data_IF_524550233500
#
_entry.id   IF_524550233500
#
_cell.length_a   1.000
_cell.length_b   1.000
_cell.length_c   1.000
_cell.angle_alpha   90.00
_cell.angle_beta   90.00
_cell.angle_gamma   90.00
#
_symmetry.space_group_name_H-M   'P 1'
#
loop_
_entity.id
_entity.type
_entity.pdbx_description
1 polymer ?
#
# COMPACT_ATOMS: atom_id res chain seq x y z
N UNK A 1 -24.44 14.74 -5.59
CA UNK A 1 -23.74 13.70 -4.88
C UNK A 1 -22.47 13.07 -5.07
N UNK A 2 -21.81 13.57 -6.28
CA UNK A 2 -20.18 13.45 -6.25
C UNK A 2 -19.45 14.82 -5.79
N UNK A 3 -19.93 16.27 -5.63
CA UNK A 3 -19.24 17.24 -4.98
C UNK A 3 -19.46 16.55 -3.75
N UNK A 4 -20.75 15.98 -2.66
CA UNK A 4 -21.08 15.89 -1.43
C UNK A 4 -19.84 14.47 -0.93
N UNK A 5 -19.35 13.67 -1.73
CA UNK A 5 -18.91 12.37 -1.36
C UNK A 5 -17.38 13.29 -1.54
N UNK A 6 -16.77 14.36 -2.69
CA UNK A 6 -15.39 15.09 -2.47
C UNK A 6 -15.56 15.93 -1.46
N UNK A 7 -16.62 16.57 -0.59
CA UNK A 7 -15.92 17.13 0.15
C UNK A 7 -16.17 16.31 1.18
N UNK A 8 -16.44 15.22 1.48
CA UNK A 8 -16.43 14.17 2.78
C UNK A 8 -15.03 13.43 2.25
N UNK A 9 -14.81 13.73 1.12
CA UNK A 9 -13.06 12.92 1.01
C UNK A 9 -11.76 13.96 1.56
N UNK A 10 -12.11 15.33 0.75
CA UNK A 10 -11.76 15.84 1.60
C UNK A 10 -11.72 16.63 2.99
N UNK A 11 -12.38 16.25 3.93
CA UNK A 11 -12.44 16.50 4.94
C UNK A 11 -11.65 15.28 5.61
N UNK A 12 -11.65 14.46 5.63
CA UNK A 12 -11.67 12.96 5.60
C UNK A 12 -9.69 12.85 5.60
N UNK A 13 -9.51 13.25 4.50
CA UNK A 13 -7.44 13.19 4.20
C UNK A 13 -7.17 14.20 4.11
N UNK A 14 -8.03 15.57 4.91
CA UNK A 14 -7.37 16.38 5.44
C UNK A 14 -6.31 16.44 6.37
N UNK A 15 -5.74 18.10 6.97
CA UNK A 15 -5.17 18.16 7.90
C UNK A 15 -5.06 17.24 8.85
N UNK A 16 -5.94 16.64 9.75
CA UNK A 16 -6.67 15.95 10.72
C UNK A 16 -5.93 14.71 10.71
N UNK A 17 -6.36 13.81 9.72
CA UNK A 17 -5.81 12.64 9.12
C UNK A 17 -4.52 12.18 9.10
N UNK A 18 -3.83 13.69 8.34
CA UNK A 18 -2.19 13.63 7.94
C UNK A 18 -2.07 13.66 9.18
N UNK A 19 -2.02 14.36 10.06
CA UNK A 19 -1.68 14.74 11.57
C UNK A 19 -1.58 13.27 12.32
N UNK A 20 -3.18 12.58 12.13
CA UNK A 20 -2.69 11.59 13.07
C UNK A 20 -2.16 10.43 12.78
N UNK A 21 -2.08 10.25 11.27
CA UNK A 21 -1.18 8.80 10.56
C UNK A 21 0.34 9.50 10.90
N UNK A 22 0.85 10.82 10.55
CA UNK A 22 2.53 10.65 10.74
C UNK A 22 2.57 11.26 11.95
N UNK A 23 1.52 11.67 12.79
CA UNK A 23 1.72 11.65 14.42
C UNK A 23 2.49 10.32 15.06
N UNK A 24 0.93 9.17 14.30
CA UNK A 24 1.57 7.85 14.79
C UNK A 24 2.24 7.16 14.56
N UNK A 25 3.30 7.79 13.14
CA UNK A 25 4.41 7.17 12.60
C UNK A 25 5.62 7.30 13.67
N UNK A 26 5.87 9.07 13.50
CA UNK A 26 6.74 9.58 14.84
C UNK A 26 6.46 8.66 15.93
N UNK A 27 5.34 9.05 16.49
CA UNK A 27 5.27 8.11 18.51
C UNK A 27 5.82 6.76 18.14
N UNK A 28 5.53 6.02 17.49
CA UNK A 28 5.62 4.54 17.27
C UNK A 28 7.30 4.25 17.06
N UNK A 29 7.99 4.94 16.19
CA UNK A 29 9.35 4.99 15.88
C UNK A 29 9.94 5.29 17.29
N UNK A 30 9.76 6.49 18.10
CA UNK A 30 10.12 6.69 19.63
C UNK A 30 9.95 5.50 20.43
N UNK A 31 8.77 5.31 20.38
CA UNK A 31 8.35 3.89 21.01
C UNK A 31 8.84 2.67 21.07
N UNK A 32 9.34 2.44 19.57
CA UNK A 32 9.81 0.76 19.30
C UNK A 32 11.67 1.31 19.48
N UNK A 33 12.08 2.01 20.06
CA UNK A 33 13.60 2.63 20.24
C UNK A 33 14.33 2.45 18.43
N UNK A 34 13.33 3.19 17.73
CA UNK A 34 14.25 3.35 16.30
C UNK A 34 14.25 2.00 15.68
N UNK A 35 12.94 1.34 15.71
CA UNK A 35 12.91 0.00 14.84
C UNK A 35 13.58 0.31 13.47
N UNK A 36 13.73 0.95 12.88
CA UNK A 36 13.93 1.59 11.54
C UNK A 36 15.47 0.89 11.09
N UNK A 37 16.31 0.84 12.41
CA UNK A 37 17.88 0.79 12.49
C UNK A 37 17.94 -0.65 12.57
N UNK A 38 16.93 -1.85 12.66
CA UNK A 38 16.84 -2.91 11.92
C UNK A 38 17.02 -3.73 10.90
N UNK A 39 16.50 -2.53 9.92
CA UNK A 39 16.15 -2.35 8.33
C UNK A 39 17.03 -3.18 7.79
N UNK A 40 18.48 -3.32 7.10
CA UNK A 40 19.42 -3.95 7.41
C UNK A 40 19.42 -5.93 7.84
N UNK A 41 18.91 -5.94 9.21
CA UNK A 41 18.55 -6.96 9.39
C UNK A 41 17.20 -7.71 8.77
N UNK A 42 16.71 -6.86 8.68
CA UNK A 42 15.02 -7.62 8.56
C UNK A 42 14.96 -7.66 6.66
N UNK A 43 16.11 -6.72 5.78
CA UNK A 43 16.02 -7.20 4.62
C UNK A 43 16.95 -9.05 4.05
N UNK A 44 17.35 -8.88 5.33
CA UNK A 44 18.55 -10.02 5.32
C UNK A 44 17.54 -11.45 5.30
N UNK A 45 16.44 -11.45 6.69
CA UNK A 45 15.71 -12.17 6.74
C UNK A 45 14.36 -12.02 5.90
N UNK A 46 14.10 -11.26 5.04
CA UNK A 46 13.34 -11.16 4.39
C UNK A 46 13.62 -12.42 2.94
N UNK A 47 14.45 -12.36 2.62
CA UNK A 47 15.30 -13.20 1.51
C UNK A 47 15.85 -14.27 1.67
N UNK A 48 16.04 -14.72 3.37
CA UNK A 48 15.64 -16.50 3.70
C UNK A 48 14.92 -17.19 3.53
N UNK A 49 14.87 -18.67 3.19
CA UNK A 49 13.73 -18.90 3.11
C UNK A 49 14.00 -20.05 4.51
N UNK A 50 13.19 -19.55 5.81
CA UNK A 50 13.05 -20.36 6.97
C UNK A 50 12.12 -21.58 7.03
N UNK A 51 11.92 -22.31 6.86
CA UNK A 51 10.64 -23.14 6.73
C UNK A 51 10.29 -23.52 8.32
N UNK A 52 10.69 -22.67 9.31
CA UNK A 52 10.62 -22.82 10.75
C UNK A 52 9.18 -22.07 10.64
N UNK A 53 8.47 -22.73 11.89
CA UNK A 53 7.58 -21.74 12.23
C UNK A 53 5.91 -22.44 11.41
N UNK A 54 4.90 -21.50 12.25
CA UNK A 54 3.56 -21.99 12.21
C UNK A 54 2.75 -20.85 11.26
N UNK A 55 1.86 -21.19 9.82
CA UNK A 55 1.60 -20.58 8.98
C UNK A 55 0.93 -21.37 7.83
N UNK A 56 0.28 -20.57 6.95
CA UNK A 56 -0.12 -20.87 5.78
C UNK A 56 0.39 -21.28 4.09
N UNK A 57 1.43 -19.71 4.25
CA UNK A 57 2.42 -19.20 3.19
C UNK A 57 3.49 -19.07 3.87
N UNK A 58 4.81 -18.57 3.10
CA UNK A 58 6.12 -18.25 3.75
C UNK A 58 5.87 -16.60 3.74
N UNK A 59 6.98 -16.26 4.88
CA UNK A 59 6.93 -14.99 5.25
C UNK A 59 7.60 -14.21 4.16
N UNK A 60 8.15 -14.83 3.04
CA UNK A 60 8.50 -14.11 1.71
C UNK A 60 7.06 -13.68 1.03
N UNK A 61 6.52 -15.11 1.05
CA UNK A 61 5.17 -14.60 0.47
C UNK A 61 4.32 -13.74 1.16
N UNK A 62 4.25 -13.48 1.94
CA UNK A 62 3.37 -12.83 2.96
C UNK A 62 3.80 -11.68 2.66
N UNK A 63 5.07 -10.91 2.67
CA UNK A 63 6.01 -9.60 2.09
C UNK A 63 5.46 -9.51 0.80
N UNK A 64 5.57 -10.26 -0.14
CA UNK A 64 5.41 -10.18 -1.52
C UNK A 64 3.94 -10.35 -2.28
N UNK A 65 3.06 -10.75 -1.39
CA UNK A 65 1.64 -10.03 -1.64
C UNK A 65 1.05 -9.18 -0.55
N UNK A 66 1.81 -8.45 0.31
CA UNK A 66 1.45 -7.11 0.67
C UNK A 66 2.23 -5.88 -0.05
N UNK A 67 3.58 -6.49 -0.88
CA UNK A 67 4.01 -5.78 -1.71
C UNK A 67 3.43 -5.57 -3.04
N UNK A 68 2.78 -6.31 -3.36
CA UNK A 68 1.48 -6.19 -4.53
C UNK A 68 0.63 -5.82 -4.30
N UNK A 69 -0.07 -5.91 -3.05
CA UNK A 69 -1.40 -4.96 -2.88
C UNK A 69 -0.19 -3.73 -2.81
N UNK A 70 0.75 -3.08 -2.08
CA UNK A 70 1.27 -1.69 -1.52
C UNK A 70 1.95 -1.14 -2.99
N UNK A 71 2.74 -1.91 -3.71
CA UNK A 71 3.03 -1.42 -5.22
C UNK A 71 2.75 -1.54 -6.13
N UNK A 72 1.68 -0.28 -6.92
CA UNK A 72 0.33 -0.50 -7.16
C UNK A 72 0.79 1.03 -8.51
N UNK A 73 -0.04 1.71 -8.65
CA UNK A 73 -0.26 2.38 -9.21
C UNK A 73 -0.05 3.70 -8.75
N UNK A 74 -0.38 3.73 -7.11
CA UNK A 74 0.33 4.60 -6.19
C UNK A 74 1.36 4.96 -6.21
N UNK A 75 2.22 4.29 -6.42
CA UNK A 75 4.01 4.41 -6.18
C UNK A 75 4.57 4.97 -8.01
N UNK A 76 3.83 5.09 -8.53
CA UNK A 76 4.37 5.67 -9.98
C UNK A 76 2.79 6.87 -9.95
N UNK A 77 1.52 6.78 -10.23
CA UNK A 77 0.95 7.39 -10.63
C UNK A 77 0.23 8.83 -9.14
N UNK A 78 0.69 7.68 -8.03
CA UNK A 78 0.44 8.54 -7.26
C UNK A 78 1.62 9.53 -6.73
N UNK A 79 2.63 9.35 -7.13
CA UNK A 79 4.15 10.35 -7.00
C UNK A 79 3.91 11.21 -7.73
N UNK A 80 3.58 10.99 -9.16
CA UNK A 80 2.99 12.11 -10.06
C UNK A 80 2.26 13.52 -9.97
N UNK A 81 0.99 12.52 -9.60
CA UNK A 81 -0.54 13.14 -9.15
C UNK A 81 0.04 14.34 -7.49
N UNK A 82 1.28 13.83 -6.61
CA UNK A 82 1.83 14.42 -5.71
C UNK A 82 2.74 15.73 -5.97
N UNK A 83 3.58 14.82 -7.12
CA UNK A 83 4.61 16.27 -7.57
C UNK A 83 3.70 17.26 -8.42
N UNK A 84 2.40 17.25 -9.13
CA UNK A 84 1.47 18.13 -9.89
C UNK A 84 1.18 18.98 -8.75
N UNK A 85 0.27 18.37 -7.76
CA UNK A 85 -0.40 19.13 -6.90
C UNK A 85 0.69 19.96 -5.40
N UNK A 86 1.49 19.10 -5.62
CA UNK A 86 2.10 19.50 -4.26
C UNK A 86 3.75 20.23 -4.77
N UNK A 87 3.86 20.08 -5.58
CA UNK A 87 5.14 20.44 -6.00
C UNK A 87 6.39 19.39 -6.11
N UNK A 88 7.62 19.79 -6.14
CA UNK A 88 8.84 18.42 -5.89
C UNK A 88 8.90 19.02 -4.45
N UNK A 89 8.53 19.50 -3.45
CA UNK A 89 9.03 19.07 -2.38
C UNK A 89 7.95 18.05 -1.61
N UNK A 90 6.94 17.65 -2.54
CA UNK A 90 6.04 17.14 -1.58
C UNK A 90 6.88 15.12 -1.98
N UNK A 91 8.12 15.22 -2.49
CA UNK A 91 8.54 13.92 -3.11
C UNK A 91 9.47 13.87 -1.80
N UNK A 92 10.12 15.09 -1.14
CA UNK A 92 10.95 14.96 0.35
C UNK A 92 9.97 13.98 1.50
N UNK A 93 8.75 15.13 1.70
CA UNK A 93 7.32 14.73 2.38
C UNK A 93 7.01 13.59 2.79
N UNK A 94 7.04 12.74 1.15
CA UNK A 94 5.88 11.70 0.89
C UNK A 94 7.43 10.10 1.49
N UNK A 95 8.73 10.80 1.39
CA UNK A 95 9.73 10.27 1.76
C UNK A 95 9.91 10.03 3.33
N UNK A 96 10.05 11.09 3.92
CA UNK A 96 9.86 10.57 5.33
C UNK A 96 8.37 10.16 5.63
N UNK A 97 7.52 10.56 5.25
CA UNK A 97 5.98 9.74 5.83
C UNK A 97 6.51 8.35 5.57
N UNK A 98 7.19 7.94 4.70
CA UNK A 98 7.86 6.17 4.30
C UNK A 98 8.90 5.97 5.50
N UNK A 99 9.88 6.37 5.64
CA UNK A 99 10.66 6.56 6.74
C UNK A 99 10.14 5.64 8.20
N UNK A 100 8.99 7.26 8.52
CA UNK A 100 8.22 6.89 10.26
C UNK A 100 7.65 5.80 9.48
N UNK A 101 7.07 5.71 8.89
CA UNK A 101 5.62 4.27 8.42
C UNK A 101 6.57 2.66 8.63
N UNK A 102 7.45 3.24 8.52
CA UNK A 102 8.26 1.53 8.70
C UNK A 102 7.82 1.05 10.29
N UNK A 103 7.91 2.27 10.88
CA UNK A 103 7.29 1.19 12.79
C UNK A 103 6.15 1.31 12.91
N UNK A 104 5.17 1.78 12.34
CA UNK A 104 3.79 1.46 12.12
C UNK A 104 3.74 0.44 11.42
N UNK A 105 4.40 0.30 10.32
CA UNK A 105 4.36 -1.26 9.87
C UNK A 105 4.42 -2.47 10.60
N UNK A 106 5.88 -2.18 11.34
CA UNK A 106 6.45 -3.19 12.09
C UNK A 106 5.01 -3.36 13.73
N UNK A 107 4.42 -2.55 14.09
CA UNK A 107 3.62 -2.73 15.21
C UNK A 107 2.49 -3.21 14.89
N UNK A 108 1.90 -2.53 13.58
CA UNK A 108 1.02 -3.41 13.08
C UNK A 108 0.64 -4.63 12.83
N UNK A 109 1.54 -5.26 12.00
CA UNK A 109 2.06 -6.75 12.18
C UNK A 109 2.53 -7.33 13.08
N UNK A 110 3.38 -6.52 14.69
CA UNK A 110 3.54 -7.58 15.16
C UNK A 110 2.00 -7.81 15.94
N UNK A 111 1.25 -6.84 16.02
CA UNK A 111 -0.64 -7.00 16.87
C UNK A 111 -0.86 -8.18 15.90
N UNK A 112 -1.27 -8.36 14.31
CA UNK A 112 -1.61 -9.05 13.97
C UNK A 112 -1.10 -10.48 13.70
N UNK A 113 0.42 -10.48 14.23
CA UNK A 113 0.69 -11.63 14.36
C UNK A 113 0.32 -12.61 15.62
N UNK A 114 0.23 -11.64 16.79
CA UNK A 114 0.81 -12.10 18.17
C UNK A 114 -1.51 -12.35 18.41
N UNK A 115 -1.85 -11.51 17.55
CA UNK A 115 -3.64 -12.09 17.94
C UNK A 115 -4.18 -13.19 16.89
N UNK A 116 -4.03 -13.56 16.19
CA UNK A 116 -4.08 -14.31 14.83
C UNK A 116 -4.70 -15.55 15.42
N UNK A 117 -5.89 -15.99 14.80
CA UNK A 117 -6.24 -17.39 15.21
C UNK A 117 -6.44 -18.21 14.05
N UNK A 118 -6.84 -19.71 14.02
CA UNK A 118 -7.23 -20.19 13.26
C UNK A 118 -8.42 -20.79 13.21
N UNK A 119 -9.30 -20.70 11.92
CA UNK A 119 -10.35 -21.34 11.65
C UNK A 119 -10.72 -22.35 11.90
N UNK A 120 -11.67 -23.20 11.35
CA UNK A 120 -12.04 -25.03 11.59
C UNK A 120 -10.95 -25.74 10.67
N UNK A 121 -10.80 -25.01 9.46
CA UNK A 121 -10.18 -25.60 8.64
C UNK A 121 -8.65 -25.53 8.50
N UNK A 122 -8.11 -24.91 9.95
CA UNK A 122 -6.65 -24.87 9.95
C UNK A 122 -6.05 -23.63 9.54
N UNK A 123 -7.34 -22.90 8.49
CA UNK A 123 -6.27 -21.14 7.77
C UNK A 123 -6.12 -20.23 8.92
N UNK A 124 -4.75 -19.99 8.71
CA UNK A 124 -4.24 -18.66 9.73
C UNK A 124 -5.42 -17.17 9.50
N UNK A 125 -5.80 -16.41 10.42
CA UNK A 125 -6.81 -15.24 10.49
C UNK A 125 -5.88 -14.36 11.21
N UNK A 126 -5.88 -13.13 10.56
CA UNK A 126 -5.16 -11.94 11.64
C UNK A 126 -5.45 -10.63 10.95
N UNK A 127 -5.36 -9.81 11.17
CA UNK A 127 -5.75 -8.35 10.76
C UNK A 127 -6.40 -7.23 12.32
N UNK A 128 -6.48 -6.34 12.05
CA UNK A 128 -6.94 -5.34 12.98
C UNK A 128 -8.32 -5.89 13.40
N UNK A 129 -9.16 -6.86 12.96
CA UNK A 129 -10.12 -6.86 13.48
C UNK A 129 -10.10 -8.33 14.64
N UNK A 130 -9.21 -9.09 14.29
CA UNK A 130 -8.91 -10.05 15.46
C UNK A 130 -8.16 -9.67 16.40
N UNK A 131 -7.43 -8.55 16.23
CA UNK A 131 -6.89 -8.13 17.14
C UNK A 131 -7.52 -6.75 18.32
N UNK A 132 -8.46 -5.85 17.52
CA UNK A 132 -9.70 -5.83 18.54
C UNK A 132 -10.22 -6.77 19.48
N UNK A 133 -10.80 -7.78 19.05
CA UNK A 133 -11.52 -8.54 19.97
C UNK A 133 -10.80 -9.43 20.91
N UNK A 134 -9.41 -10.18 20.44
CA UNK A 134 -8.40 -11.09 21.46
C UNK A 134 -7.42 -9.73 22.38
N UNK A 135 -6.74 -8.97 21.91
CA UNK A 135 -6.40 -8.02 23.01
C UNK A 135 -6.92 -7.19 24.15
N UNK A 136 -8.32 -7.47 23.70
CA UNK A 136 -9.92 -7.21 24.52
C UNK A 136 -10.64 -7.73 25.38
N UNK A 137 -10.39 -9.20 24.94
CA UNK A 137 -11.26 -10.44 25.47
C UNK A 137 -11.45 -10.11 27.13
N UNK A 138 -12.19 -10.33 27.15
CA UNK A 138 -12.18 -10.64 29.33
C UNK A 138 -11.67 -12.17 29.66
N UNK A 139 -11.63 -12.49 30.81
CA UNK A 139 -11.13 -13.78 30.81
C UNK A 139 -12.46 -14.83 31.07
N UNK A 140 -13.37 -14.43 30.71
CA UNK A 140 -14.93 -15.36 30.85
C UNK A 140 -15.42 -15.40 29.41
N UNK A 141 -14.35 -14.97 28.62
CA UNK A 141 -14.11 -14.75 26.97
C UNK A 141 -15.64 -13.56 26.21
N UNK A 142 -16.15 -12.39 27.02
CA UNK A 142 -16.86 -12.01 26.79
C UNK A 142 -15.93 -10.92 25.90
N UNK A 143 -16.07 -9.92 24.90
CA UNK A 143 -15.52 -9.20 24.36
C UNK A 143 -16.14 -7.56 24.28
N UNK A 144 -15.67 -6.56 24.90
CA UNK A 144 -16.57 -5.44 25.32
C UNK A 144 -17.23 -4.61 24.17
N UNK A 145 -18.21 -4.26 23.80
CA UNK A 145 -18.73 -3.96 22.90
C UNK A 145 -18.32 -2.60 21.89
N UNK A 146 -17.86 -2.04 21.98
CA UNK A 146 -16.11 -0.64 21.54
C UNK A 146 -15.48 -1.60 20.94
N UNK A 147 -14.81 -2.74 21.31
CA UNK A 147 -13.78 -3.45 20.83
C UNK A 147 -14.67 -4.49 19.75
N UNK A 148 -15.65 -4.57 19.90
CA UNK A 148 -16.73 -5.10 18.64
C UNK A 148 -16.93 -4.11 17.50
N UNK A 149 -16.92 -3.26 18.28
CA UNK A 149 -17.59 -1.84 17.07
C UNK A 149 -15.89 -1.69 15.99
N UNK A 150 -15.32 -0.92 17.04
CA UNK A 150 -13.80 -1.27 16.17
C UNK A 150 -13.39 -2.67 15.35
N UNK A 151 -13.89 -3.55 15.72
CA UNK A 151 -13.44 -4.52 14.99
C UNK A 151 -14.21 -4.40 13.45
N UNK A 152 -15.60 -4.69 13.52
CA UNK A 152 -16.55 -4.51 12.72
C UNK A 152 -16.17 -3.24 11.75
N UNK A 153 -15.98 -2.34 12.23
CA UNK A 153 -16.22 -0.78 11.58
C UNK A 153 -14.51 -0.84 10.97
N UNK A 154 -13.68 -1.46 10.92
CA UNK A 154 -12.42 -1.99 10.33
C UNK A 154 -12.87 -3.15 9.31
N UNK A 155 -13.41 -4.08 9.62
CA UNK A 155 -13.57 -4.52 8.44
C UNK A 155 -14.88 -4.84 7.54
N UNK A 156 -15.62 -3.59 7.93
CA UNK A 156 -16.61 -3.02 7.22
C UNK A 156 -16.04 -1.97 6.44
N UNK A 157 -15.23 -0.76 6.53
CA UNK A 157 -14.12 -0.10 5.53
C UNK A 157 -13.33 -0.82 4.62
N UNK A 158 -12.68 -1.79 5.57
CA UNK A 158 -11.99 -2.60 4.72
C UNK A 158 -12.48 -3.10 3.33
N UNK A 159 -13.79 -3.79 3.64
CA UNK A 159 -14.34 -4.58 2.16
C UNK A 159 -14.64 -3.32 1.30
N UNK A 160 -15.23 -2.07 1.80
CA UNK A 160 -15.50 -0.96 0.63
C UNK A 160 -14.40 -0.62 0.22
N UNK A 161 -12.95 -0.51 0.64
CA UNK A 161 -11.76 -0.07 0.05
C UNK A 161 -11.44 -0.66 -0.51
N UNK A 162 -11.49 -2.21 -0.51
CA UNK A 162 -11.13 -3.15 -1.30
C UNK A 162 -11.47 -3.39 -2.64
N UNK A 163 -13.07 -3.26 -2.81
CA UNK A 163 -13.67 -3.11 -4.47
C UNK A 163 -13.43 -2.18 -5.05
N UNK A 164 -13.23 -0.79 -4.45
CA UNK A 164 -12.78 0.31 -5.16
C UNK A 164 -11.55 0.50 -5.39
N UNK A 165 -10.75 0.89 -4.44
CA UNK A 165 -9.17 0.74 -4.48
C UNK A 165 -8.47 -0.21 -5.05
N UNK A 166 -8.88 -1.60 -4.67
CA UNK A 166 -8.15 -2.98 -5.07
C UNK A 166 -8.55 -3.44 -6.23
N UNK A 167 -9.82 -3.08 -6.83
CA UNK A 167 -10.33 -3.86 -8.11
C UNK A 167 -10.67 -2.44 -9.42
N UNK A 168 -11.69 -1.53 -8.99
CA UNK A 168 -12.45 -1.07 -10.19
C UNK A 168 -11.13 -0.22 -9.96
N UNK A 169 -9.81 0.53 -9.18
CA UNK A 169 -9.13 2.01 -9.69
C UNK A 169 -7.78 1.15 -10.58
N UNK A 170 -7.58 0.08 -9.73
CA UNK A 170 -6.61 -0.75 -10.60
C UNK A 170 -7.07 -0.72 -12.02
N UNK A 171 -8.06 -1.71 -12.26
CA UNK A 171 -8.43 -2.25 -13.62
C UNK A 171 -8.86 -0.97 -14.86
N UNK A 172 -9.05 0.35 -14.19
CA UNK A 172 -9.65 1.34 -14.80
C UNK A 172 -7.74 2.02 -15.20
N UNK A 173 -7.16 1.89 -14.33
CA UNK A 173 -5.59 2.20 -14.98
C UNK A 173 -5.10 1.10 -15.96
N UNK A 174 -5.29 0.23 -15.91
CA UNK A 174 -4.91 -0.93 -16.64
C UNK A 174 -5.41 -0.74 -18.10
N UNK A 175 -6.70 -0.09 -18.33
CA UNK A 175 -7.63 -0.10 -19.15
C UNK A 175 -7.12 1.12 -19.99
N UNK A 176 -6.69 2.04 -18.56
CA UNK A 176 -6.34 3.72 -19.33
C UNK A 176 -4.89 3.19 -20.05
N UNK A 177 -4.08 3.14 -19.71
CA UNK A 177 -2.24 2.62 -20.03
C UNK A 177 -2.61 1.67 -20.96
N UNK A 178 -3.33 1.25 -21.42
CA UNK A 178 -3.52 -0.09 -22.49
C UNK A 178 -3.96 1.11 -24.08
N UNK A 179 -5.26 1.49 -23.37
CA UNK A 179 -6.01 2.07 -24.88
C UNK A 179 -5.34 3.33 -25.07
N UNK A 180 -4.59 4.31 -24.47
CA UNK A 180 -3.84 5.79 -24.65
C UNK A 180 -1.98 4.98 -25.38
N UNK A 181 -2.16 3.65 -24.95
CA UNK A 181 -0.87 3.53 -25.70
C UNK A 181 -1.38 2.19 -27.03
N UNK A 182 -2.33 1.56 -26.92
CA UNK A 182 -2.91 1.01 -28.48
C UNK A 182 -4.39 1.49 -28.98
N UNK A 183 -4.43 2.37 -29.25
CA UNK A 183 -5.75 2.49 -29.35
C UNK A 183 -6.95 2.03 -30.49
N UNK A 184 -6.47 1.03 -30.96
CA UNK A 184 -6.96 -0.27 -31.31
C UNK A 184 -7.49 -1.57 -30.50
N UNK A 185 -7.09 -1.30 -29.31
CA UNK A 185 -7.59 -2.50 -28.27
C UNK A 185 -8.84 -1.42 -27.29
N UNK A 186 -10.12 -2.03 -27.62
CA UNK A 186 -11.56 -1.50 -26.77
C UNK A 186 -11.21 -1.26 -25.51
N UNK A 187 -11.58 -0.92 -24.26
CA UNK A 187 -11.49 -1.27 -22.61
C UNK A 187 -12.12 -2.64 -22.72
N UNK A 188 -13.25 -2.88 -23.18
CA UNK A 188 -13.65 -4.10 -23.06
C UNK A 188 -13.24 -5.23 -22.77
N UNK A 189 -12.13 -5.06 -24.24
CA UNK A 189 -11.35 -6.24 -24.48
C UNK A 189 -10.42 -5.99 -23.31
N UNK A 190 -9.92 -5.14 -23.10
CA UNK A 190 -8.96 -4.95 -21.61
C UNK A 190 -9.75 -5.25 -20.44
N UNK A 191 -10.87 -5.64 -19.92
CA UNK A 191 -11.71 -5.66 -19.17
C UNK A 191 -11.68 -7.25 -18.97
N UNK A 192 -11.95 -8.13 -20.26
CA UNK A 192 -12.37 -9.73 -20.29
C UNK A 192 -10.98 -10.16 -19.81
N UNK A 193 -9.84 -9.57 -20.50
CA UNK A 193 -8.39 -10.09 -20.30
C UNK A 193 -8.21 -9.92 -18.48
N UNK A 194 -8.79 -8.53 -17.76
CA UNK A 194 -8.02 -8.62 -16.65
C UNK A 194 -9.04 -9.47 -16.06
N UNK A 195 -10.67 -9.85 -16.08
CA UNK A 195 -11.47 -10.45 -15.69
C UNK A 195 -10.99 -11.83 -15.70
N UNK A 196 -10.62 -12.74 -16.57
CA UNK A 196 -10.00 -13.73 -16.78
C UNK A 196 -8.69 -13.68 -16.06
N UNK A 197 -7.59 -12.93 -15.82
CA UNK A 197 -6.45 -13.58 -15.43
C UNK A 197 -6.27 -12.90 -14.13
N UNK A 198 -7.36 -12.11 -13.00
CA UNK A 198 -7.97 -12.35 -11.92
C UNK A 198 -8.52 -13.35 -11.47
N UNK A 199 -9.50 -13.50 -11.95
CA UNK A 199 -10.43 -15.33 -11.93
C UNK A 199 -9.49 -16.70 -11.73
N UNK A 200 -8.63 -16.62 -12.56
CA UNK A 200 -7.63 -17.57 -12.79
C UNK A 200 -6.51 -18.15 -11.51
N UNK A 201 -6.56 -16.52 -10.35
CA UNK A 201 -5.57 -16.74 -9.67
C UNK A 201 -6.53 -16.55 -8.55
N UNK A 202 -7.39 -15.72 -7.91
CA UNK A 202 -8.15 -15.52 -7.00
C UNK A 202 -9.36 -16.82 -6.28
N UNK A 203 -9.62 -17.30 -7.15
CA UNK A 203 -10.43 -18.59 -7.13
C UNK A 203 -9.18 -19.60 -6.33
N UNK A 204 -8.51 -19.65 -6.70
CA UNK A 204 -7.33 -20.80 -6.11
C UNK A 204 -6.97 -20.27 -4.43
N UNK A 205 -7.25 -19.70 -4.01
CA UNK A 205 -6.80 -18.70 -2.56
C UNK A 205 -5.72 -18.44 -2.69
N UNK A 206 -5.24 -17.85 -0.90
CA UNK A 206 -4.15 -17.28 -1.01
C UNK A 206 -2.91 -18.04 -0.93
N UNK A 207 -3.18 -19.57 -0.94
CA UNK A 207 -1.39 -20.28 -2.05
C UNK A 207 -1.23 -19.79 -3.23
N UNK A 208 -2.33 -19.40 -4.19
CA UNK A 208 -2.39 -19.15 -5.18
C UNK A 208 -2.01 -17.93 -6.00
N UNK A 209 -2.88 -17.04 -4.88
CA UNK A 209 -2.11 -15.03 -4.31
C UNK A 209 -0.67 -15.42 -4.86
N UNK A 210 -0.14 -15.75 -3.28
CA UNK A 210 1.22 -15.46 -3.02
C UNK A 210 1.83 -16.06 -3.91
N UNK A 211 1.75 -17.42 -4.20
CA UNK A 211 2.60 -18.11 -5.51
C UNK A 211 2.78 -17.06 -6.49
N UNK A 212 2.11 -16.40 -7.26
CA UNK A 212 1.68 -15.23 -8.30
C UNK A 212 2.58 -14.09 -7.98
N UNK A 213 2.48 -13.55 -6.48
CA UNK A 213 3.16 -12.38 -5.98
C UNK A 213 4.66 -13.19 -6.02
N UNK A 214 5.07 -13.77 -5.42
CA UNK A 214 6.46 -14.17 -5.26
C UNK A 214 7.23 -14.12 -6.25
N UNK A 215 6.66 -14.46 -7.75
CA UNK A 215 7.40 -14.37 -8.84
C UNK A 215 7.07 -13.26 -9.35
N UNK A 216 5.72 -12.39 -9.47
CA UNK A 216 5.48 -10.86 -10.38
C UNK A 216 6.22 -9.66 -9.79
N UNK A 217 6.05 -9.85 -8.41
CA UNK A 217 6.31 -8.50 -7.53
C UNK A 217 8.07 -8.46 -8.25
N UNK A 218 8.81 -9.38 -7.68
CA UNK A 218 10.21 -8.74 -8.05
C UNK A 218 10.84 -8.86 -9.01
N UNK A 219 9.86 -9.45 -10.45
CA UNK A 219 10.15 -9.41 -11.69
C UNK A 219 9.83 -7.61 -11.92
N UNK A 220 8.86 -6.96 -11.78
CA UNK A 220 7.87 -5.87 -12.19
C UNK A 220 9.16 -4.65 -11.36
N UNK A 221 8.87 -4.85 -10.05
CA UNK A 221 9.53 -4.31 -9.26
C UNK A 221 11.15 -3.88 -9.99
N UNK A 222 11.87 -4.73 -9.87
CA UNK A 222 13.36 -4.81 -10.84
C UNK A 222 13.27 -4.64 -12.57
N UNK A 223 12.20 -4.34 -13.19
CA UNK A 223 12.16 -3.88 -14.23
C UNK A 223 11.63 -2.29 -14.06
N UNK A 224 11.02 -2.12 -13.47
CA UNK A 224 10.76 -0.30 -13.05
C UNK A 224 11.73 0.29 -12.87
N UNK A 225 12.54 0.00 -11.93
CA UNK A 225 13.74 0.47 -10.90
C UNK A 225 14.60 0.62 -11.66
N UNK A 226 14.55 -0.64 -13.13
CA UNK A 226 15.95 -0.69 -13.99
C UNK A 226 15.57 0.62 -14.60
N UNK A 227 14.46 0.78 -15.59
CA UNK A 227 13.99 2.12 -16.39
C UNK A 227 14.49 2.80 -15.68
N UNK A 228 14.09 3.23 -14.11
CA UNK A 228 14.53 4.56 -13.59
C UNK A 228 15.74 5.13 -13.79
N UNK A 229 16.66 4.08 -13.48
CA UNK A 229 18.06 3.84 -13.04
C UNK A 229 18.84 4.49 -14.65
N UNK A 230 18.35 4.11 -15.84
CA UNK A 230 18.32 4.44 -17.02
C UNK A 230 17.99 5.74 -17.33
N UNK A 231 16.77 5.85 -16.48
CA UNK A 231 16.93 7.44 -17.19
C UNK A 231 17.30 8.32 -16.20
N UNK A 232 17.46 8.21 -14.90
CA UNK A 232 18.35 8.86 -14.01
C UNK A 232 19.93 8.82 -14.41
N UNK A 233 20.21 7.72 -15.51
CA UNK A 233 21.75 7.77 -16.04
C UNK A 233 21.83 8.84 -17.29
N UNK A 234 20.88 9.15 -18.10
CA UNK A 234 20.66 9.57 -19.05
C UNK A 234 20.18 11.05 -18.50
N UNK A 235 20.00 11.59 -17.41
CA UNK A 235 19.26 12.93 -17.01
C UNK A 235 20.47 13.09 -15.77
N UNK A 236 21.90 12.15 -15.63
CA UNK A 236 23.03 11.96 -14.67
C UNK A 236 23.12 13.67 -14.44
N UNK A 237 23.65 14.57 -15.73
CA UNK A 237 24.10 15.64 -15.40
C UNK A 237 23.19 17.17 -14.50
N UNK A 238 22.11 16.95 -14.27
CA UNK A 238 21.10 17.39 -13.73
C UNK A 238 20.08 17.11 -12.39
N UNK A 239 20.77 15.65 -11.86
CA UNK A 239 20.76 14.80 -10.85
C UNK A 239 20.62 15.50 -9.52
N UNK A 240 21.66 16.31 -9.33
CA UNK A 240 21.71 16.93 -8.35
C UNK A 240 21.45 18.03 -7.96
N UNK A 241 21.04 18.98 -9.50
CA UNK A 241 19.78 19.77 -9.38
C UNK A 241 18.52 20.04 -8.99
N UNK A 242 17.61 18.20 -9.44
CA UNK A 242 16.70 17.84 -8.93
C UNK A 242 16.59 17.75 -7.54
N UNK A 243 17.58 16.88 -7.12
CA UNK A 243 17.70 16.91 -5.68
C UNK A 243 17.70 17.91 -4.67
N UNK A 244 18.70 18.86 -5.33
CA UNK A 244 18.47 20.14 -4.56
C UNK A 244 17.00 21.42 -4.78
N UNK A 245 16.30 20.77 -5.97
CA UNK A 245 14.87 21.62 -6.17
C UNK A 245 14.11 21.01 -5.12
N UNK A 246 14.18 19.64 -4.81
CA UNK A 246 13.35 18.36 -3.65
C UNK A 246 13.36 19.12 -2.30
N UNK A 247 14.51 19.32 -2.21
CA UNK A 247 14.82 19.51 -0.89
C UNK A 247 14.43 21.27 -0.57
N UNK A 248 14.61 22.49 -1.41
CA UNK A 248 14.42 23.76 -1.49
C UNK A 248 12.71 23.83 -1.46
N UNK A 249 12.47 23.11 -2.13
CA UNK A 249 10.64 23.16 -2.17
C UNK A 249 9.97 22.71 -1.22
N UNK A 250 10.54 22.15 -0.39
CA UNK A 250 10.13 20.90 0.43
C UNK A 250 9.93 22.12 1.94
N UNK A 251 10.98 23.35 1.84
CA UNK A 251 10.99 24.14 3.36
C UNK A 251 10.78 25.57 2.81
N UNK A 252 10.35 25.69 1.27
CA UNK A 252 10.55 27.52 0.85
C UNK A 252 9.09 27.20 0.15
N UNK A 253 8.10 28.32 0.08
CA UNK A 253 7.55 28.36 -1.46
C UNK A 253 8.05 28.68 -2.27
N UNK A 254 8.36 27.64 -3.09
CA UNK A 254 9.16 28.31 -4.60
C UNK A 254 8.17 27.83 -5.51
N UNK A 255 7.85 28.28 -6.70
CA UNK A 255 7.47 28.02 -7.86
C UNK A 255 8.52 27.20 -8.72
N UNK A 256 8.04 26.06 -9.14
CA UNK A 256 9.07 25.01 -9.85
C UNK A 256 8.56 25.20 -11.58
N UNK A 257 8.85 24.90 -12.31
CA UNK A 257 8.89 24.92 -14.29
C UNK A 257 8.00 25.75 -14.76
N UNK A 258 8.34 27.29 -14.51
CA UNK A 258 7.66 28.26 -15.00
C UNK A 258 6.27 28.13 -14.48
N UNK A 259 6.09 28.16 -12.89
CA UNK A 259 4.82 28.08 -12.28
C UNK A 259 3.86 26.75 -12.21
N UNK A 260 4.09 26.35 -13.48
CA UNK A 260 3.00 25.16 -13.46
C UNK A 260 3.18 23.96 -12.49
N UNK A 261 4.02 23.75 -11.44
CA UNK A 261 3.84 23.18 -10.55
C UNK A 261 4.39 24.48 -9.44
N UNK A 262 3.53 24.83 -8.78
CA UNK A 262 4.65 25.70 -7.67
C UNK A 262 3.32 25.33 -6.61
N UNK A 263 3.89 24.74 -5.57
CA UNK A 263 2.77 24.78 -4.10
C UNK A 263 3.79 25.31 -2.71
N UNK A 264 2.75 26.06 -2.21
CA UNK A 264 3.22 26.38 -0.35
C UNK A 264 3.74 25.01 -0.05
N UNK A 265 4.45 25.46 1.11
CA UNK A 265 5.08 24.61 1.68
C UNK A 265 3.86 23.24 2.76
N UNK A 266 2.93 24.17 2.64
CA UNK A 266 1.82 23.14 3.77
C UNK A 266 1.39 22.25 2.46
N UNK A 267 1.13 22.71 1.39
CA UNK A 267 0.78 21.52 0.03
C UNK A 267 1.78 20.38 -0.46
N UNK A 268 3.24 21.18 -0.10
CA UNK A 268 4.09 20.05 -0.65
C UNK A 268 4.02 18.86 0.80
N UNK A 269 3.72 19.39 1.73
CA UNK A 269 3.92 18.59 3.13
C UNK A 269 2.32 17.67 2.78
N UNK A 270 1.11 17.95 2.40
CA UNK A 270 -0.27 17.93 2.71
C UNK A 270 0.03 16.54 1.44
N UNK A 271 -0.01 16.99 0.77
CA UNK A 271 -0.03 15.84 -0.74
C UNK A 271 1.00 15.04 -0.97
N UNK A 272 2.28 15.52 -0.27
CA UNK A 272 3.81 14.43 -0.24
C UNK A 272 3.38 13.10 1.21
N UNK A 273 2.84 13.76 2.19
CA UNK A 273 2.61 12.67 3.40
C UNK A 273 1.30 12.17 2.86
N UNK A 274 0.23 12.53 2.26
CA UNK A 274 -1.29 11.66 2.02
C UNK A 274 -0.63 10.34 0.78
N UNK A 275 -0.14 11.37 -0.21
CA UNK A 275 0.43 9.75 -1.28
C UNK A 275 1.61 9.18 -0.38
N UNK A 276 2.23 9.43 0.51
CA UNK A 276 3.28 8.85 0.75
C UNK A 276 2.80 7.57 1.65
N UNK A 277 1.42 7.71 2.20
CA UNK A 277 1.00 6.89 3.37
C UNK A 277 -0.17 6.09 2.45
N UNK A 278 -0.73 6.32 1.83
CA UNK A 278 -1.35 6.08 0.41
C UNK A 278 -0.44 4.74 -0.14
N UNK A 279 0.83 5.50 -0.68
CA UNK A 279 1.61 4.29 -1.53
C UNK A 279 2.54 2.77 -0.46
N UNK A 280 2.58 3.57 0.58
CA UNK A 280 2.99 1.93 1.72
C UNK A 280 2.12 1.42 2.55
N UNK A 281 0.79 2.05 2.68
CA UNK A 281 -0.22 1.22 3.50
C UNK A 281 -0.14 1.38 4.90
N UNK A 282 0.98 2.17 5.30
CA UNK A 282 1.24 2.04 6.93
C UNK A 282 0.63 2.37 8.08
N UNK A 283 -0.49 2.33 8.60
CA UNK A 283 -1.21 2.68 9.53
C UNK A 283 -2.84 2.06 9.15
N UNK A 284 -2.92 1.88 7.57
CA UNK A 284 -3.83 1.15 7.21
C UNK A 284 -4.31 0.12 7.46
N UNK A 285 -3.75 -1.01 8.38
CA UNK A 285 -4.14 -2.12 8.85
C UNK A 285 -4.23 -3.28 7.69
N UNK A 286 -4.30 -3.20 6.21
CA UNK A 286 -4.05 -3.90 5.03
C UNK A 286 -3.61 -4.83 4.97
N UNK A 287 -2.04 -4.74 5.35
CA UNK A 287 -0.84 -5.63 4.88
C UNK A 287 -0.78 -6.82 6.52
N UNK A 288 -1.22 -6.45 6.79
CA UNK A 288 -0.96 -7.29 8.31
C UNK A 288 -2.02 -8.80 8.53
N UNK A 289 -3.22 -8.03 7.72
CA UNK A 289 -4.15 -9.55 7.44
C UNK A 289 -3.29 -10.65 6.69
N UNK A 290 -2.34 -10.07 5.26
CA UNK A 290 -1.70 -11.12 4.71
C UNK A 290 -0.75 -11.64 5.63
N UNK A 291 0.03 -10.87 6.84
CA UNK A 291 1.15 -11.37 7.39
C UNK A 291 0.95 -11.81 8.47
N UNK A 292 -0.54 -11.90 9.52
CA UNK A 292 -0.59 -13.07 9.90
C UNK A 292 -0.68 -14.48 9.65
N UNK A 293 -1.12 -14.77 7.83
CA UNK A 293 -1.21 -16.16 7.67
C UNK A 293 0.50 -16.70 7.40
N UNK A 294 1.65 -16.08 7.31
CA UNK A 294 3.10 -16.17 7.70
C UNK A 294 3.44 -17.08 8.33
N UNK A 295 4.19 -18.12 7.76
CA UNK A 295 5.21 -19.11 9.02
C UNK A 295 6.18 -18.04 9.35
N UNK A 296 6.16 -17.79 11.20
CA UNK A 296 7.05 -17.70 11.63
C UNK A 296 7.07 -18.09 13.22
N UNK A 297 7.79 -18.13 13.92
CA UNK A 297 8.42 -18.39 15.08
C UNK A 297 7.53 -17.80 16.07
N UNK A 298 7.90 -16.16 15.90
CA UNK A 298 7.45 -15.32 17.28
C UNK A 298 6.49 -13.94 15.86
N UNK A 299 5.50 -12.98 17.31
CA UNK A 299 5.10 -11.90 15.88
C UNK A 299 6.50 -10.80 15.83
N UNK A 300 7.54 -10.69 16.39
CA UNK A 300 8.91 -9.74 16.05
C UNK A 300 9.36 -10.29 14.74
N UNK A 301 9.75 -11.98 14.57
CA UNK A 301 10.28 -12.06 13.38
C UNK A 301 9.93 -11.52 12.10
N UNK A 302 8.18 -11.97 11.76
CA UNK A 302 7.08 -11.55 10.82
C UNK A 302 7.21 -10.03 10.95
N UNK A 303 7.43 -9.13 11.73
CA UNK A 303 7.43 -7.69 11.77
C UNK A 303 8.14 -7.18 11.11
N UNK A 304 9.40 -7.54 11.23
CA UNK A 304 10.50 -7.26 10.72
C UNK A 304 10.48 -7.30 9.53
N UNK A 305 10.14 -8.68 8.97
CA UNK A 305 10.23 -8.98 7.49
C UNK A 305 8.95 -7.81 6.44
N UNK A 306 8.10 -7.46 7.59
CA UNK A 306 6.96 -6.72 6.20
C UNK A 306 6.65 -5.36 6.95
N UNK A 307 7.87 -4.98 7.91
CA UNK A 307 8.41 -3.34 7.86
C UNK A 307 8.94 -3.17 6.51
N UNK A 308 9.84 -3.76 5.90
CA UNK A 308 10.56 -4.18 4.62
C UNK A 308 9.51 -3.27 3.32
N UNK A 309 8.68 -3.69 3.23
CA UNK A 309 7.46 -3.11 2.94
C UNK A 309 7.49 -2.03 2.70
N UNK A 310 7.08 -1.20 3.20
CA UNK A 310 7.25 0.52 3.33
C UNK A 310 8.58 1.00 2.67
N UNK A 311 9.71 0.21 3.48
CA UNK A 311 11.21 0.89 2.53
C UNK A 311 11.21 0.53 1.41
N UNK A 312 10.72 -0.94 0.40
CA UNK A 312 10.86 -1.06 -0.88
C UNK A 312 9.66 -0.43 -1.79
N UNK A 313 8.21 -0.23 -1.56
CA UNK A 313 7.45 0.90 -2.07
C UNK A 313 8.10 2.38 -1.78
N UNK A 314 8.05 3.20 -0.82
CA UNK A 314 8.19 4.51 -0.36
C UNK A 314 9.80 4.50 -0.96
N UNK A 315 10.38 3.93 0.35
CA UNK A 315 12.26 4.38 0.29
C UNK A 315 12.68 3.75 -1.17
N UNK A 316 12.37 3.06 -2.16
CA UNK A 316 12.95 2.66 -3.06
C UNK A 316 12.06 2.92 -4.23
N UNK A 317 11.05 2.40 -4.20
CA UNK A 317 10.38 2.43 -5.92
C UNK A 317 9.52 3.83 -6.00
N UNK A 318 9.16 4.82 -4.89
CA UNK A 318 8.47 6.32 -4.74
C UNK A 318 9.63 7.15 -5.11
N UNK A 319 10.47 7.15 -4.65
CA UNK A 319 12.06 7.79 -4.45
C UNK A 319 12.63 7.53 -5.93
N UNK A 320 12.77 6.60 -6.82
CA UNK A 320 13.27 6.60 -8.08
C UNK A 320 12.20 7.08 -8.88
N UNK A 321 10.84 6.82 -8.94
CA UNK A 321 10.18 7.73 -9.54
C UNK A 321 10.04 8.81 -9.13
N UNK A 322 9.91 9.70 -7.98
CA UNK A 322 9.72 11.02 -7.63
C UNK A 322 11.46 11.82 -8.76
N UNK A 323 12.92 11.02 -8.09
CA UNK A 323 13.87 11.72 -8.68
C UNK A 323 13.58 11.69 -10.46
N UNK A 324 12.99 10.65 -11.23
CA UNK A 324 13.01 10.27 -12.63
C UNK A 324 12.12 11.48 -13.06
N UNK A 325 11.09 11.79 -12.53
CA UNK A 325 10.19 12.75 -12.44
C UNK A 325 10.38 14.50 -12.65
N UNK A 326 11.27 14.47 -11.74
CA UNK A 326 11.74 15.88 -11.54
C UNK A 326 12.68 16.00 -12.70
N UNK A 327 14.00 15.15 -12.49
CA UNK A 327 14.99 15.45 -13.91
C UNK A 327 14.45 15.38 -14.95
N UNK A 328 13.38 14.47 -14.91
CA UNK A 328 12.73 14.98 -17.20
C UNK A 328 11.80 16.52 -17.09
N UNK A 329 11.50 16.77 -15.96
CA UNK A 329 11.05 17.95 -15.99
C UNK A 329 12.08 19.25 -16.18
N UNK A 330 13.23 18.89 -15.99
CA UNK A 330 14.37 20.36 -15.61
C UNK A 330 15.52 20.26 -16.99
N UNK A 331 14.96 18.38 -17.83
CA UNK A 331 15.65 18.08 -18.79
C UNK A 331 14.92 18.86 -20.35
N UNK A 332 13.23 18.72 -19.75
CA UNK A 332 12.58 18.98 -20.68
C UNK A 332 11.20 19.94 -20.07
N UNK A 333 11.62 20.72 -19.94
CA UNK A 333 10.66 22.17 -19.81
C UNK A 333 9.46 22.82 -20.43
N UNK A 334 9.29 22.12 -21.42
CA UNK A 334 8.05 22.38 -22.42
C UNK A 334 7.10 21.64 -21.70
N UNK A 335 7.41 20.64 -20.76
CA UNK A 335 6.60 19.91 -20.24
C UNK A 335 5.67 20.19 -19.27
N UNK A 336 6.29 21.65 -18.56
CA UNK A 336 5.95 22.58 -17.22
C UNK A 336 4.78 23.44 -18.51
N UNK A 337 5.15 23.95 -19.66
CA UNK A 337 4.30 24.86 -20.23
C UNK A 337 2.73 24.01 -21.05
N UNK A 338 3.32 23.04 -21.09
CA UNK A 338 1.67 21.65 -21.62
C UNK A 338 0.93 21.57 -20.39
N UNK A 339 1.82 21.37 -19.26
CA UNK A 339 0.86 21.08 -18.00
C UNK A 339 0.26 22.59 -17.61
N UNK A 340 0.53 23.95 -17.73
CA UNK A 340 -0.23 24.71 -18.11
C UNK A 340 -1.14 24.99 -18.39
N UNK A 341 -0.64 24.87 -19.92
CA UNK A 341 -1.71 25.20 -20.77
C UNK A 341 -2.77 23.88 -20.81
N UNK A 342 -2.59 22.67 -20.25
CA UNK A 342 -3.99 21.36 -20.29
C UNK A 342 -4.05 20.59 -19.18
N UNK A 343 -4.48 21.71 -17.96
CA UNK A 343 -4.18 21.03 -16.67
C UNK A 343 -4.90 19.92 -16.85
N UNK A 344 -6.28 20.07 -16.94
CA UNK A 344 -7.00 18.34 -17.29
C UNK A 344 -6.56 17.55 -17.79
N UNK A 345 -5.80 16.98 -19.31
CA UNK A 345 -4.96 16.70 -19.64
C UNK A 345 -3.92 15.78 -19.16
N UNK A 346 -3.21 16.59 -18.75
CA UNK A 346 -1.83 16.03 -18.09
C UNK A 346 -1.95 15.51 -16.77
N UNK A 347 -2.47 14.42 -16.48
CA UNK A 347 -2.31 13.41 -15.64
C UNK A 347 -1.39 12.55 -15.11
N UNK A 348 -1.22 12.29 -13.30
CA UNK A 348 0.03 11.61 -13.26
C UNK A 348 0.41 10.77 -13.93
N UNK A 349 -0.40 9.71 -14.68
CA UNK A 349 0.21 8.57 -15.72
C UNK A 349 0.61 9.49 -17.64
N UNK A 350 -0.03 10.82 -17.25
CA UNK A 350 0.58 11.21 -18.40
C UNK A 350 2.19 11.82 -18.27
N UNK A 351 2.58 12.57 -16.96
CA UNK A 351 4.24 12.59 -16.73
C UNK A 351 4.83 11.26 -16.65
N UNK A 352 4.12 10.45 -16.17
CA UNK A 352 4.92 9.14 -16.36
C UNK A 352 5.19 9.00 -17.58
N UNK A 353 4.49 9.05 -18.61
CA UNK A 353 4.27 8.06 -19.83
C UNK A 353 5.36 9.20 -20.47
N UNK A 354 5.44 10.58 -20.26
CA UNK A 354 6.62 11.62 -20.90
C UNK A 354 7.55 10.92 -20.85
N UNK A 355 8.08 10.77 -18.89
CA UNK A 355 9.57 10.33 -18.58
C UNK A 355 9.89 9.18 -19.29
N UNK A 356 8.90 8.09 -19.24
CA UNK A 356 9.45 6.66 -19.97
C UNK A 356 9.62 6.78 -21.10
N UNK A 357 9.17 7.77 -21.94
CA UNK A 357 9.29 8.20 -23.57
C UNK A 357 10.77 8.76 -24.12
N UNK A 358 11.36 9.31 -22.72
CA UNK A 358 13.25 9.32 -22.94
C UNK A 358 13.88 8.12 -23.23
N UNK A 359 13.41 7.10 -23.02
CA UNK A 359 14.24 5.69 -23.30
C UNK A 359 13.84 5.37 -24.77
N UNK A 360 14.76 5.38 -25.62
CA UNK A 360 14.00 5.12 -27.16
C UNK A 360 13.61 3.75 -27.37
N UNK A 361 12.43 3.62 -27.75
CA UNK A 361 11.81 2.22 -28.01
C UNK A 361 11.44 1.51 -27.24
N UNK A 362 11.87 1.02 -25.86
CA UNK A 362 11.75 0.48 -25.11
C UNK A 362 11.09 1.07 -23.94
N UNK A 363 11.37 2.70 -23.20
CA UNK A 363 10.57 3.10 -22.21
C UNK A 363 9.13 2.74 -22.29
N UNK A 364 8.17 3.06 -23.07
CA UNK A 364 7.02 2.66 -23.51
C UNK A 364 6.25 1.40 -22.85
N UNK A 365 7.20 0.89 -23.54
CA UNK A 365 6.88 -1.24 -23.28
C UNK A 365 7.22 -1.13 -21.93
N UNK A 366 7.85 -0.88 -21.37
CA UNK A 366 8.39 -1.15 -20.04
C UNK A 366 7.74 -0.42 -18.72
N UNK A 367 7.25 0.91 -18.84
CA UNK A 367 6.21 1.59 -18.14
C UNK A 367 4.84 0.92 -18.51
N UNK A 368 3.93 0.62 -19.64
CA UNK A 368 2.99 0.15 -20.05
C UNK A 368 2.76 -1.79 -19.29
N UNK A 369 3.75 -2.58 -19.25
CA UNK A 369 3.93 -3.71 -19.02
C UNK A 369 4.18 -3.65 -17.27
N UNK A 370 5.21 -2.85 -17.01
CA UNK A 370 5.28 -2.57 -15.50
C UNK A 370 3.99 -2.08 -14.96
N UNK A 371 3.37 -0.90 -15.24
CA UNK A 371 1.95 -0.27 -15.06
C UNK A 371 1.06 -1.53 -14.83
N UNK A 372 0.59 -2.53 -15.68
CA UNK A 372 -0.49 -3.60 -15.70
C UNK A 372 0.14 -4.65 -14.64
N UNK A 373 1.01 -4.79 -15.14
CA UNK A 373 1.70 -5.77 -13.93
C UNK A 373 1.61 -5.25 -12.13
N UNK A 374 1.71 -4.16 -12.20
CA UNK A 374 1.86 -3.05 -10.39
C UNK A 374 0.32 -3.31 -9.97
N UNK A 375 -0.89 -2.94 -11.12
CA UNK A 375 -2.27 -2.80 -11.14
C UNK A 375 -2.72 -4.33 -10.77
N UNK A 376 -2.68 -5.42 -11.44
CA UNK A 376 -2.68 -6.57 -11.77
C UNK A 376 -2.06 -7.23 -10.68
N UNK A 377 -1.11 -7.10 -9.84
CA UNK A 377 -0.69 -7.34 -8.65
C UNK A 377 -1.52 -6.76 -7.11
N UNK A 378 -1.81 -5.39 -7.63
CA UNK A 378 -2.64 -4.71 -6.62
C UNK A 378 -3.81 -5.31 -6.46
N UNK A 379 -4.66 -5.55 -7.54
CA UNK A 379 -5.95 -6.65 -7.68
C UNK A 379 -5.64 -7.50 -6.75
N UNK A 380 -5.20 -8.74 -6.85
CA UNK A 380 -4.59 -10.14 -6.17
C UNK A 380 -4.59 -9.92 -4.73
N UNK A 381 -3.60 -8.94 -4.43
CA UNK A 381 -3.41 -8.82 -3.11
C UNK A 381 -4.71 -7.95 -2.38
N UNK A 382 -5.58 -6.91 -2.57
CA UNK A 382 -6.19 -6.56 -2.17
C UNK A 382 -7.80 -7.22 -1.77
N UNK A 383 -7.43 -8.52 -3.14
CA UNK A 383 -8.72 -9.79 -3.35
C UNK A 383 -8.47 -10.39 -2.13
N UNK A 384 -7.58 -10.72 -1.30
CA UNK A 384 -6.91 -11.93 -0.24
C UNK A 384 -7.16 -10.45 1.01
N UNK A 385 -7.25 -9.24 1.20
CA UNK A 385 -7.88 -8.60 2.57
C UNK A 385 -9.40 -8.10 2.43
N UNK A 386 -9.72 -8.42 1.25
CA UNK A 386 -11.06 -8.43 1.30
C UNK A 386 -12.41 -9.60 1.45
N UNK A 387 -11.42 -10.78 1.20
CA UNK A 387 -11.85 -12.20 1.83
C UNK A 387 -11.80 -12.21 3.05
N UNK A 388 -10.42 -11.87 3.66
CA UNK A 388 -10.51 -12.18 5.33
C UNK A 388 -11.92 -10.77 5.80
N UNK A 389 -11.75 -9.86 5.26
CA UNK A 389 -12.76 -8.98 6.28
C UNK A 389 -14.24 -9.69 5.85
N UNK A 390 -14.65 -9.89 4.71
CA UNK A 390 -16.22 -10.56 4.70
C UNK A 390 -16.03 -12.05 5.19
N UNK A 391 -15.06 -12.75 5.04
CA UNK A 391 -14.87 -13.75 6.42
C UNK A 391 -15.36 -13.64 7.64
N UNK A 392 -14.68 -12.31 7.74
CA UNK A 392 -14.81 -11.89 9.26
C UNK A 392 -16.37 -11.44 10.04
N UNK A 393 -16.94 -10.80 8.76
CA UNK A 393 -18.33 -10.14 9.13
C UNK A 393 -19.16 -11.15 8.52
N UNK A 394 -19.38 -12.12 7.49
CA UNK A 394 -20.56 -13.17 6.68
C UNK A 394 -20.06 -14.42 7.17
N UNK A 395 -18.62 -14.59 8.02
CA UNK A 395 -18.23 -15.87 8.09
C UNK A 395 -17.82 -16.36 6.54
N UNK A 396 -17.47 -17.58 6.37
CA UNK A 396 -16.58 -18.24 5.30
C UNK A 396 -17.39 -18.67 3.71
N UNK A 397 -18.45 -18.28 4.39
CA UNK A 397 -20.00 -18.58 2.95
C UNK A 397 -19.74 -17.45 1.76
N UNK A 398 -19.80 -15.81 2.60
CA UNK A 398 -19.47 -14.84 2.33
C UNK A 398 -18.52 -14.85 1.18
N UNK A 399 -17.22 -15.60 1.43
CA UNK A 399 -16.21 -15.52 0.07
C UNK A 399 -16.77 -15.45 -0.84
N UNK A 400 -16.93 -16.74 -1.52
CA UNK A 400 -17.69 -16.93 -2.83
C UNK A 400 -17.91 -15.41 -3.59
N UNK A 401 -19.53 -15.27 -3.16
CA UNK A 401 -20.00 -14.07 -3.67
C UNK A 401 -19.30 -12.89 -3.74
N UNK A 402 -18.55 -12.75 -2.80
CA UNK A 402 -17.64 -11.53 -2.39
C UNK A 402 -16.44 -11.75 -3.53
N UNK A 403 -16.36 -12.71 -3.87
CA UNK A 403 -14.60 -13.02 -5.18
C UNK A 403 -15.82 -12.62 -6.73
N UNK A 404 -16.84 -13.21 -6.64
CA UNK A 404 -17.41 -12.64 -8.12
C UNK A 404 -17.74 -11.05 -8.30
N UNK A 405 -18.06 -10.46 -6.97
CA UNK A 405 -18.94 -8.89 -7.20
C UNK A 405 -16.88 -8.46 -7.14
N UNK A 406 -16.19 -8.49 -6.83
CA UNK A 406 -14.92 -8.26 -6.81
C UNK A 406 -14.61 -8.36 -8.33
N UNK A 407 -14.11 -9.43 -9.03
CA UNK A 407 -14.23 -9.48 -10.68
C UNK A 407 -15.16 -9.01 -11.34
N UNK A 408 -16.80 -8.74 -10.65
CA UNK A 408 -17.27 -7.84 -11.70
C UNK A 408 -16.98 -6.61 -12.01
N UNK A 409 -16.99 -5.84 -10.59
CA UNK A 409 -16.01 -4.40 -9.99
C UNK A 409 -14.78 -4.10 -11.13
N UNK A 410 -13.97 -5.03 -11.21
CA UNK A 410 -12.58 -4.67 -12.18
C UNK A 410 -12.64 -5.06 -13.36
N UNK A 411 -14.22 -5.48 -13.72
CA UNK A 411 -14.52 -5.54 -15.46
C UNK A 411 -15.16 -3.50 -15.72
N UNK A 412 -16.27 -3.46 -14.54
CA UNK A 412 -16.78 -2.46 -14.41
C UNK A 412 -15.80 -1.22 -14.59
N UNK A 413 -14.46 -1.49 -13.57
CA UNK A 413 -13.65 -0.40 -13.38
C UNK A 413 -12.79 -0.12 -14.77
N UNK A 414 -12.59 -1.32 -16.03
CA UNK A 414 -12.04 -1.14 -17.10
C UNK A 414 -13.08 -0.33 -18.06
N UNK A 415 -13.90 -0.13 -17.83
CA UNK A 415 -14.74 0.39 -19.19
C UNK A 415 -15.35 1.75 -18.61
N UNK A 416 -14.62 2.35 -17.28
CA UNK A 416 -15.07 3.52 -17.35
C UNK A 416 -16.09 3.75 -15.87
N UNK A 417 -16.32 3.20 -15.17
CA UNK A 417 -17.68 3.06 -14.38
C UNK A 417 -16.14 4.01 -12.66
N UNK A 418 -16.00 5.42 -13.18
CA UNK A 418 -14.73 5.78 -12.65
C UNK A 418 -14.78 6.38 -11.02
N UNK A 419 -15.45 7.86 -11.16
CA UNK A 419 -14.96 8.85 -10.16
C UNK A 419 -16.42 8.75 -8.70
N UNK A 420 -16.66 8.19 -8.68
CA UNK A 420 -18.00 7.97 -7.81
C UNK A 420 -16.85 6.91 -6.80
N UNK A 421 -16.80 5.64 -7.60
CA UNK A 421 -16.45 4.56 -6.75
C UNK A 421 -14.80 4.76 -5.90
N UNK A 422 -14.23 5.42 -7.30
CA UNK A 422 -13.16 6.02 -6.58
C UNK A 422 -12.71 7.16 -5.38
N UNK A 423 -13.78 7.80 -5.52
CA UNK A 423 -13.99 8.52 -3.88
C UNK A 423 -14.45 8.26 -2.76
N UNK A 424 -15.57 6.95 -3.20
CA UNK A 424 -16.35 6.03 -2.25
C UNK A 424 -15.01 5.64 -1.45
N UNK A 425 -14.31 4.76 -2.31
CA UNK A 425 -13.31 3.91 -2.19
C UNK A 425 -12.03 4.95 -1.27
N UNK A 426 -11.65 5.80 -1.47
CA UNK A 426 -10.89 6.73 -0.93
C UNK A 426 -11.34 6.95 0.55
N UNK A 427 -12.25 7.34 0.86
CA UNK A 427 -13.13 7.34 2.27
C UNK A 427 -12.85 5.93 3.06
N UNK A 428 -13.40 4.70 2.82
CA UNK A 428 -13.20 3.89 2.68
C UNK A 428 -12.04 3.47 3.35
N UNK A 429 -10.77 3.69 2.66
CA UNK A 429 -9.47 3.51 3.08
C UNK A 429 -9.33 4.55 4.32
N UNK A 430 -9.56 5.92 4.29
CA UNK A 430 -9.39 7.03 5.25
C UNK A 430 -9.72 6.03 6.46
N UNK A 431 -11.30 6.16 6.21
CA UNK A 431 -12.25 5.25 7.90
C UNK A 431 -11.74 3.90 8.03
N UNK A 432 -11.35 2.91 7.28
CA UNK A 432 -10.22 1.91 8.36
C UNK A 432 -9.25 2.40 8.67
N UNK A 433 -8.17 3.29 8.36
CA UNK A 433 -7.27 3.20 9.15
C UNK A 433 -7.23 3.87 10.69
N UNK A 434 -8.61 4.30 10.96
CA UNK A 434 -8.67 5.13 11.76
C UNK A 434 -9.10 4.10 13.45
N UNK A 435 -10.04 2.65 13.22
CA UNK A 435 -9.93 1.82 14.30
C UNK A 435 -8.43 0.97 14.48
N UNK A 436 -7.69 0.56 13.00
CA UNK A 436 -6.28 0.23 13.18
C UNK A 436 -5.18 1.10 13.95
N UNK A 437 -5.70 2.57 13.70
CA UNK A 437 -4.48 3.42 14.48
C UNK A 437 -4.92 3.31 16.15
N UNK A 438 -6.07 3.63 16.39
CA UNK A 438 -6.07 3.31 17.56
C UNK A 438 -5.68 2.09 18.54
N UNK A 439 -6.12 1.16 17.90
CA UNK A 439 -5.92 -0.55 18.49
C UNK A 439 -4.33 -0.39 18.34
N UNK A 440 -3.20 0.12 17.46
CA UNK A 440 -2.02 -0.12 18.23
C UNK A 440 -1.12 0.40 18.80
N UNK A 441 -2.28 1.93 19.01
CA UNK A 441 -2.12 3.02 20.00
C UNK A 441 -2.14 2.23 21.20
N UNK A 442 -3.41 2.11 21.47
CA UNK A 442 -3.46 1.37 23.01
C UNK A 442 -2.78 0.23 23.07
N UNK A 443 -2.20 -0.65 22.61
CA UNK A 443 -1.33 -1.54 22.28
C UNK A 443 0.16 -1.24 22.54
N UNK A 444 1.04 -0.42 22.07
CA UNK A 444 2.26 0.32 21.68
C UNK A 444 2.85 0.05 23.02
N UNK A 445 2.77 0.17 23.92
CA UNK A 445 3.49 0.21 25.36
C UNK A 445 3.87 -1.57 25.37
N UNK A 446 3.12 -2.48 24.83
CA UNK A 446 2.60 -4.02 25.46
C UNK A 446 3.95 -4.13 23.90
N UNK A 447 3.77 -4.35 22.78
CA UNK A 447 4.43 -4.34 21.84
C UNK A 447 6.21 -3.92 21.86
N UNK A 448 6.09 -2.69 22.88
CA UNK A 448 7.48 -1.54 22.50
C UNK A 448 8.46 -2.99 23.40
N UNK A 449 7.83 -3.28 25.03
CA UNK A 449 8.45 -4.03 25.52
C UNK A 449 8.75 -5.55 25.08
N UNK A 450 7.53 -6.17 23.95
CA UNK A 450 8.28 -7.50 23.68
C UNK A 450 9.31 -7.25 22.54
N UNK A 451 9.51 -6.20 21.67
CA UNK A 451 9.88 -5.52 21.06
C UNK A 451 11.59 -5.49 21.31
N UNK A 452 11.61 -5.39 22.63
CA UNK A 452 12.76 -4.91 23.32
C UNK A 452 13.59 -6.57 23.66
N UNK A 453 12.42 -7.21 24.13
CA UNK A 453 13.10 -8.53 24.11
C UNK A 453 13.12 -9.57 23.20
N UNK A 454 12.42 -9.52 22.09
CA UNK A 454 12.89 -9.92 21.08
C UNK A 454 13.84 -9.41 19.91
N UNK A 455 13.93 -8.35 19.84
CA UNK A 455 14.79 -7.38 18.92
C UNK A 455 15.71 -6.88 19.33
N UNK A 456 16.46 -6.59 20.71
CA UNK A 456 17.16 -5.88 20.86
C UNK A 456 18.22 -6.21 22.09
N UNK A 457 17.38 -7.63 22.52
CA UNK A 457 17.73 -8.49 23.35
C UNK A 457 18.51 -9.62 23.40
N UNK A 458 17.79 -10.08 21.65
CA UNK A 458 18.25 -10.75 21.17
C UNK A 458 17.40 -12.36 20.81
N UNK A 459 16.59 -12.35 21.22
CA UNK A 459 16.12 -13.46 21.91
C UNK A 459 14.82 -14.00 20.56
N UNK A 460 15.15 -13.13 19.56
CA UNK A 460 14.32 -13.45 17.95
C UNK A 460 14.07 -14.65 17.39
N UNK A 461 14.76 -15.81 17.76
CA UNK A 461 15.12 -17.35 17.96
C UNK A 461 13.80 -18.32 18.32
N UNK A 462 13.75 -17.46 19.52
CA UNK A 462 12.48 -17.89 20.14
C UNK A 462 11.68 -18.16 19.99
N UNK A 463 10.62 -19.36 20.19
CA UNK A 463 9.32 -19.46 19.73
C UNK A 463 8.36 -18.73 20.48
N UNK A 464 6.91 -18.08 20.08
CA UNK A 464 6.45 -17.16 20.53
C UNK A 464 5.49 -18.75 21.93
N UNK A 465 5.42 -18.17 22.99
CA UNK A 465 4.53 -19.46 23.90
C UNK A 465 2.89 -19.84 24.09
N UNK A 466 2.85 -19.03 23.32
CA UNK A 466 1.35 -19.44 23.54
C UNK A 466 0.78 -19.80 22.18
N UNK A 467 0.03 -20.63 22.04
CA UNK A 467 -0.22 -21.15 20.94
C UNK A 467 -1.56 -20.58 20.47
N UNK A 468 -1.77 -20.54 18.97
CA UNK A 468 -2.56 -20.19 18.32
C UNK A 468 -4.07 -20.28 18.16
N UNK A 469 -4.89 -19.80 19.27
CA UNK A 469 -6.03 -20.41 19.38
C UNK A 469 -6.95 -21.06 17.91
N UNK A 470 -7.67 -21.82 18.03
CA UNK A 470 -8.76 -22.04 17.59
C UNK A 470 -10.35 -21.49 17.65
N UNK A 471 -10.33 -20.95 16.82
CA UNK A 471 -12.12 -20.28 16.67
C UNK A 471 -13.08 -21.25 16.18
N UNK A 472 -14.53 -20.58 16.77
CA UNK A 472 -15.57 -21.27 15.57
C UNK A 472 -16.22 -20.13 15.58
N UNK A 473 -17.37 -20.40 14.14
CA UNK A 473 -17.87 -19.61 13.47
C UNK A 473 -18.46 -18.34 14.47
N UNK A 474 -19.22 -19.01 15.60
CA UNK A 474 -19.75 -18.15 17.08
C UNK A 474 -18.51 -17.02 17.57
N UNK A 475 -17.49 -17.36 17.55
CA UNK A 475 -16.45 -16.55 17.82
C UNK A 475 -16.16 -15.69 16.88
N UNK A 476 -15.89 -15.55 15.71
CA UNK A 476 -15.27 -14.56 15.00
C UNK A 476 -16.63 -13.36 14.65
#
# INVERSE_FOLDING_TARGET
MIELLTTIDSIVWGPVMIALLLGTHIYLTFRTGFIQRKLPQAIRMSVRRDPSGKGDISSFGALATALAATIGTGSIVGVATALLAGGPGAIFWMWIAGLFGIATKYVETYAAVKYRVRDKSGAMLGGAMFVWKRAFARPDGSVPWWATLGAVSFAAFAVIATIGTGSAVQAAAISGIVTSSVPAIPAVAVGVVIVVAVAAVIFGGVNSIARVCEWLVPIMAGAYALGCLVIMGMNAPVLGEAVGLILECAFTPKAAFGGAVGSGMVMALQFGCARGLFSNESGLGTAPIVAAAAKTKNPADQALISMTGAFWSTGVICLLTGLVLVSTMIVHPEIGEDILANPSIFTGAALASAAFAEIPVFGTPVLVLGMCAFAYSTILGWSYYGNRCVAYLFGPRGIKPYQVIYVAVAFFGAIGVGDVVWTISDIGNALMAIPNIIVILLLSGMIARETRHYVYDGHLDEEYAEPVPRVDKAQL
#
